data_IF_906452692143
#
_entry.id   IF_906452692143
#
_cell.length_a   1.000
_cell.length_b   1.000
_cell.length_c   1.000
_cell.angle_alpha   90.00
_cell.angle_beta   90.00
_cell.angle_gamma   90.00
#
_symmetry.space_group_name_H-M   'P 1'
#
loop_
_entity.id
_entity.type
_entity.pdbx_description
1 polymer ?
#
# COMPACT_ATOMS: atom_id res chain seq x y z
N UNK A 1 8.30 -21.27 -1.02
CA UNK A 1 8.71 -20.83 0.42
C UNK A 1 8.29 -19.12 0.55
N UNK A 2 7.57 -18.94 1.09
CA UNK A 2 6.99 -18.05 2.00
C UNK A 2 7.80 -16.86 3.08
N UNK A 3 7.76 -15.82 2.57
CA UNK A 3 8.48 -14.89 3.64
C UNK A 3 7.52 -14.10 4.22
N UNK A 4 7.10 -13.97 5.77
CA UNK A 4 6.10 -13.01 6.01
C UNK A 4 7.04 -12.27 6.36
N UNK A 5 6.92 -10.79 5.99
CA UNK A 5 7.65 -9.44 6.06
C UNK A 5 7.02 -8.57 6.59
N UNK A 6 6.85 -8.23 7.76
CA UNK A 6 6.54 -6.87 8.69
C UNK A 6 6.85 -5.28 8.15
N UNK A 7 6.16 -4.81 7.37
CA UNK A 7 6.44 -3.59 7.06
C UNK A 7 6.49 -2.23 8.39
N UNK A 8 7.70 -2.85 9.12
CA UNK A 8 7.81 -2.19 10.25
C UNK A 8 7.84 -0.39 10.22
N UNK A 9 6.43 0.18 9.37
CA UNK A 9 6.06 1.44 9.19
C UNK A 9 5.18 1.93 10.45
N UNK A 10 5.07 3.01 11.25
CA UNK A 10 4.17 3.76 11.59
C UNK A 10 3.70 4.61 11.05
N UNK A 11 3.73 5.24 10.11
CA UNK A 11 2.94 5.97 9.59
C UNK A 11 2.26 5.34 8.05
N UNK A 12 1.12 6.23 8.29
CA UNK A 12 -0.14 5.74 7.23
C UNK A 12 0.57 5.93 6.03
N UNK A 13 -0.37 5.16 4.57
CA UNK A 13 0.71 5.13 3.29
C UNK A 13 -1.22 5.33 2.61
N UNK A 14 -0.41 6.90 1.92
CA UNK A 14 -1.61 8.00 1.29
C UNK A 14 -1.63 6.88 -0.09
N UNK A 15 -2.79 6.76 -0.52
CA UNK A 15 -3.68 6.15 -1.46
C UNK A 15 -4.04 6.96 -2.90
N UNK A 16 -3.67 6.56 -4.18
CA UNK A 16 -3.73 7.56 -4.96
C UNK A 16 -5.41 7.72 -5.30
N UNK A 17 -5.56 7.95 -6.25
CA UNK A 17 -7.42 8.46 -6.76
C UNK A 17 -7.71 7.70 -7.19
N UNK A 18 -6.95 6.67 -7.38
CA UNK A 18 -7.71 5.01 -8.36
C UNK A 18 -8.00 4.49 -6.52
N UNK A 19 -7.80 4.78 -5.78
CA UNK A 19 -7.92 4.07 -4.28
C UNK A 19 -6.16 3.02 -4.16
N UNK A 20 -5.42 2.98 -4.85
CA UNK A 20 -4.25 2.20 -5.14
C UNK A 20 -3.18 2.15 -3.87
N UNK A 21 -2.77 1.47 -2.86
CA UNK A 21 -1.64 1.77 -2.17
C UNK A 21 -0.24 1.00 -2.84
N UNK A 22 0.71 2.44 -2.82
CA UNK A 22 2.16 1.94 -3.30
C UNK A 22 2.70 1.29 -2.52
N UNK A 23 3.75 0.36 -2.70
CA UNK A 23 4.47 -0.33 -1.98
C UNK A 23 5.55 0.54 -1.67
N UNK A 24 5.85 1.25 -0.82
CA UNK A 24 7.30 1.57 -0.53
C UNK A 24 8.69 1.19 -1.51
N UNK A 25 9.44 2.09 -2.31
CA UNK A 25 10.43 2.19 -2.53
C UNK A 25 11.67 0.98 -2.05
N UNK A 26 11.18 1.90 -0.70
CA UNK A 26 13.08 1.00 0.33
C UNK A 26 12.44 -0.66 0.69
N UNK A 27 11.15 -1.28 0.47
CA UNK A 27 10.58 -2.35 0.98
C UNK A 27 10.35 -2.65 -0.84
N UNK A 28 10.49 -2.33 -1.92
CA UNK A 28 10.39 -2.81 -3.03
C UNK A 28 11.93 -3.35 -3.64
N UNK A 29 13.11 -2.36 -3.16
CA UNK A 29 14.33 -2.65 -3.30
C UNK A 29 14.77 -4.02 -2.62
N UNK A 30 14.59 -3.75 -1.22
CA UNK A 30 15.11 -4.86 -0.32
C UNK A 30 14.56 -6.21 -1.26
N UNK A 31 13.37 -6.49 -1.73
CA UNK A 31 12.58 -7.51 -1.71
C UNK A 31 12.74 -7.76 -3.38
N UNK A 32 13.36 -6.75 -4.24
CA UNK A 32 13.88 -6.96 -5.28
C UNK A 32 12.09 -7.06 -6.42
N UNK A 33 11.46 -6.39 -5.94
CA UNK A 33 9.85 -5.77 -6.36
C UNK A 33 10.53 -5.19 -7.55
N UNK A 34 10.41 -5.47 -8.91
CA UNK A 34 10.91 -4.20 -9.78
C UNK A 34 9.41 -4.50 -10.89
N UNK A 35 8.78 -3.44 -10.75
CA UNK A 35 7.61 -3.22 -11.61
C UNK A 35 7.98 -3.16 -12.95
N UNK A 36 9.15 -3.09 -13.63
CA UNK A 36 9.72 -3.34 -15.19
C UNK A 36 10.07 -4.73 -15.12
N UNK A 37 10.05 -5.71 -14.23
CA UNK A 37 10.45 -7.37 -14.48
C UNK A 37 9.29 -7.89 -15.39
N UNK A 38 10.05 -8.66 -16.33
CA UNK A 38 9.03 -9.56 -17.42
C UNK A 38 8.06 -10.72 -16.25
N UNK A 39 6.77 -10.85 -15.87
CA UNK A 39 6.83 -11.31 -15.21
C UNK A 39 5.39 -11.11 -14.12
N UNK A 40 4.47 -12.10 -13.48
CA UNK A 40 3.52 -11.99 -12.77
C UNK A 40 4.24 -11.81 -11.28
N UNK A 41 4.05 -10.29 -10.63
CA UNK A 41 4.57 -10.18 -8.85
C UNK A 41 2.94 -10.82 -8.07
N UNK A 42 3.22 -11.67 -7.22
CA UNK A 42 2.26 -12.10 -6.12
C UNK A 42 2.37 -11.44 -4.78
N UNK A 43 2.12 -10.69 -4.45
CA UNK A 43 2.06 -9.74 -2.69
C UNK A 43 0.95 -10.01 -1.91
N UNK A 44 1.29 -11.13 -0.65
CA UNK A 44 0.11 -11.33 0.37
C UNK A 44 0.37 -10.71 1.07
N UNK A 45 -0.97 -9.78 1.44
CA UNK A 45 -0.97 -8.60 2.75
C UNK A 45 -1.67 -8.59 3.51
N UNK A 46 -0.91 -8.86 4.35
CA UNK A 46 -2.01 -9.10 5.88
C UNK A 46 -2.66 -7.67 6.40
N UNK A 47 -3.97 -7.36 6.15
CA UNK A 47 -4.65 -6.40 6.85
C UNK A 47 -4.32 -6.56 8.45
N UNK A 48 -3.94 -6.28 9.02
CA UNK A 48 -4.09 -6.10 10.54
C UNK A 48 -5.12 -5.48 11.12
N UNK A 49 -4.87 -4.25 10.60
CA UNK A 49 -5.29 -2.65 11.55
C UNK A 49 -5.98 -2.23 10.07
N UNK A 50 -6.87 -0.68 10.12
CA UNK A 50 -7.51 -0.03 8.93
C UNK A 50 -7.61 1.02 9.97
N UNK A 51 -7.05 2.53 10.16
CA UNK A 51 -7.34 3.92 10.25
C UNK A 51 -7.68 4.84 8.92
N UNK A 52 -8.82 5.20 9.04
CA UNK A 52 -9.79 6.02 7.91
C UNK A 52 -9.82 7.49 8.04
N UNK A 53 -8.86 8.51 7.84
CA UNK A 53 -9.39 10.16 7.86
C UNK A 53 -9.32 10.44 6.46
N UNK A 54 -10.86 11.46 6.66
CA UNK A 54 -11.21 11.91 5.71
C UNK A 54 -11.04 13.49 5.65
N UNK A 55 -10.47 14.17 4.96
CA UNK A 55 -10.54 15.74 5.32
C UNK A 55 -12.54 16.04 5.33
N UNK A 56 -12.87 16.92 6.02
CA UNK A 56 -14.15 17.56 6.31
C UNK A 56 -14.97 18.30 5.39
N UNK A 57 -13.64 18.30 4.48
CA UNK A 57 -13.92 19.23 3.06
C UNK A 57 -15.00 18.18 1.61
N UNK A 58 -14.25 17.28 2.07
CA UNK A 58 -14.28 16.10 0.97
C UNK A 58 -16.28 15.56 1.27
N UNK A 59 -17.08 15.65 2.38
CA UNK A 59 -18.24 15.47 2.23
C UNK A 59 -19.07 16.18 1.77
N UNK A 60 -18.91 17.15 1.21
CA UNK A 60 -20.14 18.40 0.64
C UNK A 60 -20.30 18.29 -0.72
N UNK A 61 -20.67 16.80 -1.24
CA UNK A 61 -20.50 16.45 -2.89
C UNK A 61 -21.17 15.31 -3.12
N UNK A 62 -22.30 14.58 -2.07
CA UNK A 62 -22.81 13.31 -2.14
C UNK A 62 -24.42 13.57 -1.88
N UNK A 63 -25.30 14.43 -2.30
CA UNK A 63 -26.70 13.96 -2.31
C UNK A 63 -27.51 14.20 -3.74
#
# INVERSE_FOLDING_TARGET
>A
MSERIEVDRSEPLEMDQRGRVTIPANIRAKHGIDPEIEGDIWVEVDIRHIEIQLDEDDMEGSA
#
